data_IF_757292233690
#
_entry.id   IF_757292233690
#
_cell.length_a   1.000
_cell.length_b   1.000
_cell.length_c   1.000
_cell.angle_alpha   90.00
_cell.angle_beta   90.00
_cell.angle_gamma   90.00
#
_symmetry.space_group_name_H-M   'P 1'
#
loop_
_entity.id
_entity.type
_entity.pdbx_description
1 polymer ?
#
# COMPACT_ATOMS: atom_id res chain seq x y z
N UNK A 1 -21.09 -24.52 -26.09
CA UNK A 1 -20.91 -24.00 -25.76
C UNK A 1 -20.38 -23.42 -25.39
N UNK A 2 -20.20 -23.32 -24.93
CA UNK A 2 -19.70 -23.04 -25.20
C UNK A 2 -19.10 -22.57 -24.56
N UNK A 3 -18.78 -22.02 -24.03
CA UNK A 3 -18.55 -21.14 -24.29
C UNK A 3 -17.91 -20.47 -24.18
N UNK A 4 -18.46 -20.32 -23.51
CA UNK A 4 -18.22 -19.83 -23.58
C UNK A 4 -17.39 -19.17 -23.62
N UNK A 5 -17.14 -18.39 -23.81
CA UNK A 5 -16.94 -18.04 -23.99
C UNK A 5 -16.77 -16.26 -24.24
N UNK A 6 -17.74 -15.87 -23.06
CA UNK A 6 -16.89 -14.46 -22.80
C UNK A 6 -16.40 -14.57 -21.84
N UNK A 7 -15.11 -14.03 -22.78
CA UNK A 7 -13.72 -13.99 -22.01
C UNK A 7 -14.20 -12.83 -21.42
N UNK A 8 -14.76 -12.57 -19.71
CA UNK A 8 -14.70 -10.68 -19.63
C UNK A 8 -13.32 -10.60 -18.84
N UNK A 9 -12.65 -10.23 -19.75
CA UNK A 9 -11.29 -9.60 -18.87
C UNK A 9 -11.48 -8.60 -18.04
N UNK A 10 -11.77 -8.71 -16.86
CA UNK A 10 -11.47 -7.71 -15.89
C UNK A 10 -9.67 -7.55 -15.48
N UNK A 11 -9.67 -6.60 -16.61
CA UNK A 11 -8.22 -6.03 -16.10
C UNK A 11 -8.35 -4.99 -14.56
N UNK A 12 -7.65 -5.74 -13.68
CA UNK A 12 -7.40 -5.32 -11.99
C UNK A 12 -6.24 -4.37 -12.32
N UNK A 13 -6.21 -3.64 -12.43
CA UNK A 13 -4.58 -2.67 -12.12
C UNK A 13 -4.57 -2.74 -10.71
N UNK A 14 -2.96 -2.48 -10.76
CA UNK A 14 -2.41 -2.48 -9.25
C UNK A 14 -2.76 -1.01 -9.04
N UNK A 15 -3.12 -0.67 -7.82
CA UNK A 15 -3.23 0.48 -7.18
C UNK A 15 -2.09 0.86 -6.42
N UNK A 16 -1.69 2.41 -6.71
CA UNK A 16 -0.43 2.91 -6.76
C UNK A 16 -0.25 3.58 -5.12
N UNK A 17 0.52 3.32 -4.15
CA UNK A 17 0.67 3.81 -2.93
C UNK A 17 1.75 4.33 -3.34
N UNK A 18 1.89 5.67 -2.90
CA UNK A 18 3.13 6.81 -2.90
C UNK A 18 3.33 7.25 -1.86
N UNK A 19 4.50 6.94 -0.81
CA UNK A 19 4.59 7.16 0.04
C UNK A 19 6.10 7.98 0.33
N UNK A 20 6.27 8.83 1.24
CA UNK A 20 7.71 9.38 1.39
C UNK A 20 9.03 8.60 2.61
N UNK A 21 9.84 8.83 2.78
CA UNK A 21 10.68 8.57 3.78
C UNK A 21 11.79 9.90 3.78
N UNK A 22 12.25 10.05 5.07
CA UNK A 22 12.85 11.50 4.87
C UNK A 22 14.43 10.94 5.14
N UNK A 23 14.57 11.42 4.02
CA UNK A 23 16.28 11.73 3.86
C UNK A 23 17.14 12.17 4.36
N UNK A 24 17.65 12.42 5.69
CA UNK A 24 18.32 13.17 6.41
C UNK A 24 19.26 14.06 6.01
N UNK A 25 19.81 13.33 4.78
CA UNK A 25 20.99 14.23 3.71
C UNK A 25 20.49 15.35 3.03
N UNK A 26 18.59 15.60 2.37
CA UNK A 26 18.60 16.28 1.70
C UNK A 26 17.25 17.15 2.91
N UNK A 27 18.01 18.43 1.87
CA UNK A 27 17.31 19.38 2.90
C UNK A 27 15.71 19.65 1.75
N UNK A 28 14.96 19.82 2.11
CA UNK A 28 13.62 19.91 1.13
C UNK A 28 13.19 21.50 0.65
N UNK A 29 13.50 21.45 0.00
CA UNK A 29 13.10 23.25 -0.68
C UNK A 29 11.67 23.44 -1.04
N UNK A 30 11.19 22.69 -1.08
CA UNK A 30 9.35 22.83 -1.24
C UNK A 30 8.42 21.77 -0.38
N UNK A 31 7.48 22.71 0.35
CA UNK A 31 6.18 21.57 0.91
C UNK A 31 5.40 21.42 -0.58
N UNK A 32 5.58 19.92 -0.60
CA UNK A 32 4.71 19.24 -1.92
C UNK A 32 3.23 18.94 -0.49
N UNK A 33 2.56 19.48 -1.96
CA UNK A 33 1.43 19.11 -0.94
C UNK A 33 1.19 17.63 -2.03
N UNK A 34 1.12 16.39 -1.31
CA UNK A 34 0.87 15.02 -1.96
C UNK A 34 -0.62 14.63 -1.69
N UNK A 35 -1.20 15.04 -3.15
CA UNK A 35 -2.48 14.37 -2.59
C UNK A 35 -2.20 12.65 -3.38
N UNK A 36 -2.77 11.78 -2.44
CA UNK A 36 -3.01 10.50 -2.98
C UNK A 36 -4.45 9.84 -2.55
N UNK A 37 -5.01 9.24 -3.42
CA UNK A 37 -6.45 8.89 -3.19
C UNK A 37 -6.10 7.67 -2.44
N UNK A 38 -7.21 7.25 -1.41
CA UNK A 38 -7.47 6.32 -0.88
C UNK A 38 -6.89 4.93 -1.52
N UNK A 39 -6.41 3.94 -1.22
CA UNK A 39 -6.00 2.92 -1.28
C UNK A 39 -7.41 1.75 -1.23
N UNK A 40 -8.19 1.82 -2.36
CA UNK A 40 -9.40 0.77 -2.30
C UNK A 40 -9.14 -0.52 -2.54
N UNK A 41 -9.67 -1.52 -1.30
CA UNK A 41 -9.14 -2.82 -1.59
C UNK A 41 -11.34 -3.61 -1.72
N UNK A 42 -11.15 -4.26 -2.60
CA UNK A 42 -12.92 -5.01 -2.82
C UNK A 42 -12.81 -6.16 -2.26
N UNK A 43 -13.46 -6.86 -1.80
CA UNK A 43 -13.83 -7.59 -1.06
C UNK A 43 -13.79 -9.03 -2.42
N UNK A 44 -13.87 -10.28 -2.12
CA UNK A 44 -13.95 -10.78 -3.13
C UNK A 44 -13.02 -11.33 -4.27
N UNK A 45 -12.13 -10.25 -4.02
CA UNK A 45 -10.89 -10.75 -4.69
C UNK A 45 -9.49 -10.22 -4.04
N UNK A 46 -8.62 -11.00 -4.77
CA UNK A 46 -6.91 -10.42 -4.47
C UNK A 46 -6.82 -8.85 -4.95
N UNK A 47 -6.02 -8.04 -4.38
CA UNK A 47 -5.99 -6.59 -4.15
C UNK A 47 -4.72 -6.37 -4.47
N UNK A 48 -3.90 -6.37 -5.67
CA UNK A 48 -2.73 -6.01 -6.07
C UNK A 48 -2.27 -4.22 -5.68
N UNK A 49 -1.72 -4.22 -5.24
CA UNK A 49 -1.03 -3.21 -5.00
C UNK A 49 0.66 -2.65 -4.89
N UNK A 50 1.07 -1.39 -5.63
CA UNK A 50 2.21 -1.36 -6.35
C UNK A 50 2.56 -0.26 -5.32
N UNK A 51 4.15 -0.03 -4.23
CA UNK A 51 4.39 1.11 -3.31
C UNK A 51 5.62 1.59 -4.29
N UNK A 52 5.60 2.65 -4.22
CA UNK A 52 6.80 3.74 -4.95
C UNK A 52 7.01 4.46 -3.82
N UNK A 53 7.73 4.58 -3.36
CA UNK A 53 8.87 5.00 -2.40
C UNK A 53 9.61 6.48 -2.66
N UNK A 54 9.35 7.72 -1.88
CA UNK A 54 10.32 8.79 -2.76
C UNK A 54 10.76 9.23 -1.06
N UNK A 55 11.81 10.22 -1.24
CA UNK A 55 12.21 11.26 -0.75
C UNK A 55 11.33 12.59 -0.27
N UNK A 56 11.58 13.49 0.28
CA UNK A 56 10.69 14.45 0.68
C UNK A 56 10.88 15.42 -0.26
N UNK A 57 12.03 15.10 -1.55
CA UNK A 57 12.06 16.05 -2.86
C UNK A 57 11.08 15.48 -4.03
N UNK A 58 10.67 14.47 -3.77
CA UNK A 58 9.65 13.69 -4.46
C UNK A 58 10.13 13.05 -5.27
N UNK A 59 12.00 12.70 -5.09
CA UNK A 59 12.58 11.84 -6.10
C UNK A 59 13.10 10.64 -5.76
N UNK A 60 12.90 9.70 -6.44
CA UNK A 60 12.93 8.10 -6.31
C UNK A 60 14.13 7.95 -4.73
N UNK A 61 13.85 7.10 -4.24
CA UNK A 61 15.59 6.89 -3.43
C UNK A 61 15.56 5.01 -2.84
N UNK A 62 16.81 5.21 -3.21
CA UNK A 62 17.59 3.82 -3.62
C UNK A 62 17.43 3.08 -2.39
N UNK A 63 16.72 1.91 -1.75
CA UNK A 63 16.26 1.21 -0.50
C UNK A 63 17.30 -0.41 -0.62
N UNK A 64 18.26 -0.23 -1.14
CA UNK A 64 18.89 -1.38 -1.49
C UNK A 64 19.35 -2.32 0.32
N UNK A 65 19.09 -3.12 0.88
CA UNK A 65 20.16 -3.38 2.11
C UNK A 65 18.25 -2.81 2.97
N UNK A 66 17.53 -2.69 2.77
CA UNK A 66 16.39 -2.36 3.17
C UNK A 66 15.09 -3.63 3.03
N UNK A 67 14.49 -3.94 3.58
CA UNK A 67 12.85 -4.75 3.49
C UNK A 67 11.93 -4.02 3.90
N UNK A 68 10.34 -3.88 3.58
CA UNK A 68 9.61 -2.95 3.13
C UNK A 68 8.59 -4.03 3.84
N UNK A 69 7.53 -2.94 5.01
CA UNK A 69 6.60 -4.17 5.78
C UNK A 69 5.69 -2.87 4.88
N UNK A 70 3.98 -3.53 4.76
CA UNK A 70 2.57 -2.98 4.83
C UNK A 70 1.77 -3.68 5.90
N UNK A 71 1.18 -2.91 6.24
CA UNK A 71 0.25 -3.19 7.96
C UNK A 71 -1.02 -2.94 7.90
N UNK A 72 -2.18 -3.45 7.82
CA UNK A 72 -3.39 -2.26 7.68
C UNK A 72 -3.65 -2.51 9.53
N UNK A 73 -3.73 -1.56 9.87
CA UNK A 73 -4.20 -1.18 11.30
C UNK A 73 -6.19 -0.46 11.54
N UNK A 74 -6.11 -0.87 12.25
CA UNK A 74 -7.58 -0.15 12.97
C UNK A 74 -7.41 1.07 13.22
N UNK A 75 -7.87 2.14 12.90
CA UNK A 75 -7.73 3.54 13.45
C UNK A 75 -8.58 3.70 14.49
N UNK A 76 -9.88 2.74 15.07
CA UNK A 76 -10.29 2.93 16.27
C UNK A 76 -9.75 2.41 17.24
N UNK A 77 -9.02 1.03 17.34
CA UNK A 77 -8.23 0.79 18.31
C UNK A 77 -6.71 0.31 18.28
N UNK A 78 -6.33 1.34 17.20
CA UNK A 78 -4.64 0.87 16.86
C UNK A 78 -4.68 -0.64 16.98
N UNK A 79 -5.05 -1.84 16.36
CA UNK A 79 -4.88 -2.97 16.35
C UNK A 79 -4.21 -3.02 15.13
N UNK A 80 -3.34 -3.94 14.79
CA UNK A 80 -2.63 -4.48 13.77
C UNK A 80 -3.61 -5.09 13.13
N UNK A 81 -4.12 -5.54 12.30
CA UNK A 81 -4.91 -6.40 11.43
C UNK A 81 -4.49 -7.39 10.50
N UNK A 82 -3.11 -6.85 9.98
CA UNK A 82 -2.14 -7.98 8.97
C UNK A 82 -0.77 -7.27 8.49
N UNK A 83 -0.16 -7.65 8.96
CA UNK A 83 1.35 -7.23 7.89
C UNK A 83 1.60 -8.27 6.75
N UNK A 84 2.03 -7.27 5.52
CA UNK A 84 2.44 -8.03 4.43
C UNK A 84 4.36 -7.87 4.32
N UNK A 85 4.80 -8.59 4.18
CA UNK A 85 5.83 -8.31 3.34
C UNK A 85 6.25 -7.76 1.81
N UNK A 86 6.57 -6.62 1.65
CA UNK A 86 6.74 -5.81 0.27
C UNK A 86 7.69 -6.37 -0.90
N UNK A 87 7.70 -6.82 -2.04
CA UNK A 87 7.98 -7.60 -2.52
C UNK A 87 8.60 -6.36 -3.55
N UNK A 88 10.21 -6.94 -3.67
CA UNK A 88 10.68 -5.27 -4.15
C UNK A 88 10.75 -5.76 -5.92
N UNK A 89 10.42 -4.92 -6.72
CA UNK A 89 10.21 -4.66 -8.26
C UNK A 89 11.25 -4.05 -8.45
N UNK A 90 11.81 -2.93 -8.10
CA UNK A 90 12.72 -2.31 -8.50
C UNK A 90 13.53 -1.26 -7.02
N UNK A 91 14.37 -2.26 -6.47
CA UNK A 91 14.84 -1.04 -5.17
C UNK A 91 15.45 -0.12 -4.88
N UNK A 92 16.24 0.06 -5.84
CA UNK A 92 17.34 0.74 -6.35
C UNK A 92 16.41 2.22 -6.57
N UNK A 93 15.15 2.24 -7.16
CA UNK A 93 14.01 3.61 -7.06
C UNK A 93 13.42 3.18 -6.22
N UNK A 94 13.04 2.46 -5.36
CA UNK A 94 12.17 2.07 -4.54
C UNK A 94 10.51 1.81 -4.68
N UNK A 95 10.59 0.52 -5.57
CA UNK A 95 9.60 0.59 -6.08
C UNK A 95 9.16 -0.98 -5.68
N UNK A 96 8.31 -1.44 -4.99
CA UNK A 96 7.88 -2.91 -4.56
C UNK A 96 5.96 -2.99 -4.82
N UNK A 97 6.25 -3.89 -4.59
CA UNK A 97 4.83 -4.53 -4.86
C UNK A 97 4.04 -5.56 -3.57
N UNK A 98 2.75 -5.68 -3.32
CA UNK A 98 2.40 -7.08 -2.19
C UNK A 98 0.98 -6.89 -2.72
N UNK A 99 0.13 -7.72 -2.00
CA UNK A 99 -1.30 -7.92 -2.79
C UNK A 99 -1.64 -7.77 -1.20
N UNK A 100 -2.77 -7.35 -1.18
CA UNK A 100 -4.04 -7.48 0.21
C UNK A 100 -4.57 -8.36 -0.69
N UNK A 101 -4.98 -9.74 0.30
CA UNK A 101 -5.44 -10.91 0.18
C UNK A 101 -6.90 -10.84 0.50
N UNK A 102 -7.57 -11.59 -0.14
CA UNK A 102 -8.75 -11.68 0.04
C UNK A 102 -9.68 -12.45 1.13
N UNK A 103 -8.62 -13.70 1.84
CA UNK A 103 -8.90 -13.91 2.72
C UNK A 103 -9.53 -12.47 3.94
N UNK A 104 -8.22 -11.88 4.04
CA UNK A 104 -7.91 -10.82 4.90
C UNK A 104 -9.29 -9.85 4.75
N UNK A 105 -9.16 -9.26 3.31
CA UNK A 105 -9.94 -8.32 3.28
C UNK A 105 -11.21 -8.87 3.57
N UNK A 106 -11.93 -10.05 2.81
CA UNK A 106 -13.49 -10.22 3.12
C UNK A 106 -13.52 -10.24 4.72
N UNK A 107 -12.77 -10.36 5.59
CA UNK A 107 -12.85 -10.57 6.94
C UNK A 107 -13.19 -8.62 7.37
N UNK A 108 -12.76 -7.87 6.85
CA UNK A 108 -12.76 -6.37 7.13
C UNK A 108 -14.40 -5.91 6.86
N UNK A 109 -14.33 -5.43 7.76
CA UNK A 109 -15.71 -4.10 7.65
C UNK A 109 -15.93 -3.11 6.43
N UNK A 110 -16.52 -2.98 6.31
CA UNK A 110 -16.88 -2.00 4.61
C UNK A 110 -16.74 -0.84 4.63
N UNK A 111 -15.55 -0.12 5.62
CA UNK A 111 -15.10 1.56 6.17
C UNK A 111 -13.46 1.56 5.87
N UNK A 112 -13.04 2.93 6.45
CA UNK A 112 -11.97 3.21 6.15
C UNK A 112 -10.81 2.76 7.02
N UNK A 113 -10.19 1.79 6.58
CA UNK A 113 -8.85 1.22 8.00
C UNK A 113 -7.55 2.24 7.46
N UNK A 114 -6.29 2.24 8.48
CA UNK A 114 -4.76 2.83 7.53
C UNK A 114 -4.20 2.09 6.91
N UNK A 115 -3.74 2.28 6.42
CA UNK A 115 -2.45 1.35 5.82
C UNK A 115 -0.98 1.93 6.06
N UNK A 116 -0.27 1.56 6.74
CA UNK A 116 0.84 2.04 6.80
C UNK A 116 2.42 0.96 6.55
N UNK A 117 3.22 1.88 6.61
CA UNK A 117 4.84 1.06 5.75
C UNK A 117 5.64 1.47 6.66
N UNK A 118 6.29 0.49 6.68
CA UNK A 118 7.73 0.67 7.14
C UNK A 118 8.77 -0.01 6.16
N UNK A 119 10.17 0.87 6.37
CA UNK A 119 11.14 0.23 6.42
C UNK A 119 12.45 -0.29 7.18
N UNK A 120 12.85 -1.56 7.04
CA UNK A 120 14.09 -2.20 8.34
C UNK A 120 15.10 -2.67 7.20
N UNK A 121 15.94 -1.86 8.36
CA UNK A 121 17.36 -1.91 7.57
C UNK A 121 18.13 -3.33 7.65
N UNK A 122 18.51 -4.64 6.92
CA UNK A 122 18.74 -5.53 7.10
C UNK A 122 20.08 -5.70 7.98
N UNK A 123 21.33 -4.69 7.83
CA UNK A 123 22.07 -4.21 8.44
C UNK A 123 21.83 -3.86 10.07
N UNK A 124 21.28 -3.00 10.48
CA UNK A 124 21.43 -3.33 12.03
C UNK A 124 19.71 -2.90 12.48
N UNK A 125 18.82 -3.10 11.53
CA UNK A 125 17.56 -3.39 12.29
C UNK A 125 16.70 -2.16 12.75
N UNK A 126 17.64 -0.89 11.77
CA UNK A 126 16.58 0.12 12.73
C UNK A 126 15.11 0.57 11.33
N UNK A 127 14.32 0.93 12.52
CA UNK A 127 13.25 1.22 11.40
C UNK A 127 12.80 2.57 10.57
N UNK A 128 12.43 2.88 10.07
CA UNK A 128 12.09 3.92 9.70
C UNK A 128 10.47 3.75 8.68
N UNK A 129 9.43 4.85 9.14
CA UNK A 129 8.24 4.73 8.95
C UNK A 129 7.89 5.55 7.58
N UNK A 130 7.19 5.17 6.57
CA UNK A 130 7.00 5.76 5.20
C UNK A 130 5.04 6.34 5.65
N UNK A 131 5.03 7.41 5.52
CA UNK A 131 3.90 8.29 5.29
C UNK A 131 3.63 8.66 4.23
N UNK A 132 1.87 9.41 3.86
CA UNK A 132 1.86 10.20 2.77
C UNK A 132 2.15 10.93 2.20
N UNK A 133 2.99 11.78 3.94
CA UNK A 133 3.04 13.10 3.96
C UNK A 133 4.22 13.09 4.97
N UNK A 134 5.05 13.10 4.87
CA UNK A 134 6.19 12.76 6.34
C UNK A 134 6.64 13.83 7.16
N UNK A 135 6.07 15.16 6.87
CA UNK A 135 5.94 16.40 7.86
C UNK A 135 4.99 16.27 8.80
N UNK A 136 3.82 15.61 8.50
CA UNK A 136 2.22 15.38 9.22
C UNK A 136 2.14 13.70 9.64
N UNK A 137 3.15 13.04 9.37
CA UNK A 137 3.37 11.77 9.94
C UNK A 137 2.34 10.66 9.56
N UNK A 138 1.57 10.93 8.38
CA UNK A 138 -0.17 10.97 7.60
C UNK A 138 -0.04 9.55 6.94
N UNK A 139 -0.76 8.42 7.28
CA UNK A 139 -0.84 6.99 7.11
C UNK A 139 -1.87 7.26 5.75
N UNK A 140 -1.62 6.17 5.06
CA UNK A 140 -2.66 6.25 4.06
C UNK A 140 -3.95 5.39 4.35
N UNK A 141 -5.36 6.08 3.68
CA UNK A 141 -6.71 5.69 3.56
C UNK A 141 -6.32 4.11 3.14
N UNK A 142 -6.80 3.66 3.58
CA UNK A 142 -7.67 2.24 2.71
C UNK A 142 -8.93 1.67 3.09
N UNK A 143 -9.75 1.84 2.07
CA UNK A 143 -11.05 2.35 2.06
C UNK A 143 -11.63 0.29 1.37
N UNK A 144 -12.24 -0.24 2.43
CA UNK A 144 -13.28 -1.53 1.97
C UNK A 144 -14.25 -1.45 1.35
N UNK A 145 -14.39 -1.65 0.02
CA UNK A 145 -15.76 -1.69 -0.62
C UNK A 145 -16.31 -3.30 -0.64
N UNK A 146 -17.68 -3.66 -0.87
CA UNK A 146 -17.95 -5.17 -1.31
C UNK A 146 -18.28 -5.53 -2.38
N UNK A 147 -17.88 -6.62 -2.37
CA UNK A 147 -17.74 -7.30 -3.56
C UNK A 147 -18.06 -6.76 -5.07
N UNK A 148 -17.50 -6.46 -6.60
CA UNK A 148 -18.64 -6.19 -7.33
C UNK A 148 -19.78 -6.28 -7.73
N UNK A 149 -19.82 -7.38 -7.75
CA UNK A 149 -21.04 -8.15 -7.90
C UNK A 149 -21.49 -8.93 -6.95
N UNK A 150 -23.07 -9.55 -6.73
CA UNK A 150 -23.64 -9.47 -5.07
C UNK A 150 -23.36 -10.80 -5.59
N UNK A 151 -22.51 -11.63 -4.23
CA UNK A 151 -22.34 -13.16 -4.18
C UNK A 151 -23.74 -13.86 -4.18
N UNK A 152 -24.72 -12.66 -3.21
CA UNK A 152 -26.20 -13.61 -2.59
C UNK A 152 -26.86 -13.83 -4.09
N UNK A 153 -26.40 -14.01 -5.13
CA UNK A 153 -27.03 -14.44 -6.05
C UNK A 153 -27.12 -15.98 -5.86
N UNK A 154 -26.44 -16.77 -5.36
CA UNK A 154 -26.65 -18.22 -5.37
C UNK A 154 -27.85 -18.82 -4.35
#
# INVERSE_FOLDING_TARGET
>A
MKDTNMIIQTYLYSQKAVVQILDPNIFATRNHNVYANPITAYQGIDNPVQVVVKNQDQKAIDLTGFDMTAEIQDPVNKVSVKSYAVTWADQVRGRGNFVLDRATIDLLEQRFYNLTFKVTSQEDGTVRPAYLDDALSVPLDLKILPAYYPAALN
#
